data_IF_398686975367
#
_entry.id   IF_398686975367
#
_cell.length_a   1.000
_cell.length_b   1.000
_cell.length_c   1.000
_cell.angle_alpha   90.00
_cell.angle_beta   90.00
_cell.angle_gamma   90.00
#
_symmetry.space_group_name_H-M   'P 1'
#
loop_
_entity.id
_entity.type
_entity.pdbx_description
1 polymer ?
#
# COMPACT_ATOMS: atom_id res chain seq x y z
N UNK A 1 10.11 3.85 -21.30
CA UNK A 1 10.24 5.18 -21.45
C UNK A 1 11.04 5.31 -20.96
N UNK A 2 12.00 5.90 -21.86
CA UNK A 2 13.35 6.01 -20.98
C UNK A 2 13.35 7.20 -19.93
N UNK A 3 12.73 8.04 -19.49
CA UNK A 3 12.51 8.95 -18.42
C UNK A 3 11.99 8.53 -17.26
N UNK A 4 11.39 6.90 -17.41
CA UNK A 4 11.86 6.55 -16.01
C UNK A 4 12.39 5.59 -15.51
N UNK A 5 13.06 6.04 -13.90
CA UNK A 5 14.19 5.17 -13.37
C UNK A 5 13.67 4.18 -12.90
N UNK A 6 14.36 2.95 -12.48
CA UNK A 6 13.89 1.89 -11.99
C UNK A 6 15.22 1.59 -11.09
N UNK A 7 15.07 1.43 -9.48
CA UNK A 7 15.77 0.78 -8.87
C UNK A 7 15.44 -0.39 -8.35
N UNK A 8 16.74 -0.95 -7.21
CA UNK A 8 16.16 -2.31 -6.26
C UNK A 8 16.58 -1.39 -4.85
N UNK A 9 15.85 -1.48 -3.95
CA UNK A 9 15.69 -1.30 -2.88
C UNK A 9 16.13 -2.17 -1.86
N UNK A 10 16.41 -3.26 -2.11
CA UNK A 10 16.25 -4.38 -1.16
C UNK A 10 16.07 -5.58 -1.56
N UNK A 11 16.33 -6.77 -0.87
CA UNK A 11 15.96 -8.26 -1.13
C UNK A 11 15.21 -8.97 -0.22
N UNK A 12 14.12 -9.97 -0.89
CA UNK A 12 13.14 -10.70 0.16
C UNK A 12 14.05 -11.21 1.12
N UNK A 13 13.32 -12.35 1.80
CA UNK A 13 14.04 -13.63 2.21
C UNK A 13 14.65 -14.47 1.73
N UNK A 14 13.47 -15.14 0.78
CA UNK A 14 14.27 -15.63 -0.66
C UNK A 14 15.14 -14.88 -1.43
N UNK A 15 15.83 -13.69 -1.28
CA UNK A 15 16.21 -13.13 -1.80
C UNK A 15 16.40 -12.43 -3.74
N UNK A 16 15.08 -12.51 -3.65
CA UNK A 16 14.30 -11.42 -4.86
C UNK A 16 14.46 -9.99 -4.79
N UNK A 17 14.65 -9.52 -5.90
CA UNK A 17 14.90 -8.15 -5.47
C UNK A 17 13.46 -7.36 -5.16
N UNK A 18 13.77 -6.49 -4.59
CA UNK A 18 12.41 -5.30 -4.11
C UNK A 18 12.38 -4.11 -5.23
N UNK A 19 12.09 -3.97 -5.98
CA UNK A 19 11.88 -2.71 -6.91
C UNK A 19 11.19 -1.81 -6.55
N UNK A 20 11.91 -0.91 -6.85
CA UNK A 20 11.02 0.95 -6.85
C UNK A 20 11.46 1.24 -8.54
N UNK A 21 10.27 1.71 -9.29
CA UNK A 21 9.82 2.96 -10.01
C UNK A 21 9.69 3.99 -9.45
N UNK A 22 10.24 5.52 -10.37
CA UNK A 22 10.36 6.85 -10.31
C UNK A 22 9.73 7.64 -11.62
N UNK A 23 9.08 8.23 -11.27
CA UNK A 23 8.70 8.97 -12.44
C UNK A 23 8.46 10.56 -11.86
N UNK A 24 8.92 11.42 -12.83
CA UNK A 24 9.15 12.70 -12.43
C UNK A 24 10.32 13.43 -12.56
N UNK A 25 10.42 14.72 -12.12
CA UNK A 25 11.62 15.48 -12.24
C UNK A 25 11.21 16.48 -10.93
N UNK A 26 10.01 16.55 -10.31
CA UNK A 26 9.31 17.96 -9.29
C UNK A 26 10.40 17.39 -8.39
N UNK A 27 10.62 18.70 -7.12
CA UNK A 27 11.25 18.42 -6.15
C UNK A 27 10.33 17.90 -5.23
N UNK A 28 8.89 17.91 -5.14
CA UNK A 28 8.33 17.10 -3.74
C UNK A 28 8.38 15.66 -4.20
N UNK A 29 8.68 14.98 -3.00
CA UNK A 29 8.93 13.65 -3.32
C UNK A 29 7.41 13.19 -2.87
N UNK A 30 6.74 12.03 -3.63
CA UNK A 30 5.86 11.34 -2.80
C UNK A 30 6.08 9.64 -3.13
N UNK A 31 5.00 9.07 -2.01
CA UNK A 31 5.90 7.31 -2.20
C UNK A 31 4.37 6.31 -2.39
N UNK A 32 4.45 5.61 -3.26
CA UNK A 32 2.85 4.72 -2.81
C UNK A 32 3.65 3.00 -2.97
N UNK A 33 3.35 2.69 -2.88
CA UNK A 33 3.84 1.42 -2.02
C UNK A 33 2.46 0.13 -2.14
N UNK A 34 2.51 -1.01 -2.30
CA UNK A 34 1.60 -2.14 -2.22
C UNK A 34 2.31 -3.57 -2.02
N UNK A 35 1.37 -4.61 -1.55
CA UNK A 35 1.30 -6.22 -1.57
C UNK A 35 2.60 -5.66 -0.47
N UNK A 36 2.37 -5.43 0.87
CA UNK A 36 2.70 -6.29 2.25
C UNK A 36 2.34 -7.03 2.70
N UNK A 37 1.02 -7.57 2.50
CA UNK A 37 0.55 -8.84 2.37
C UNK A 37 0.29 -9.76 1.01
N UNK A 38 0.55 -10.83 1.56
CA UNK A 38 0.93 -11.62 0.40
C UNK A 38 -0.58 -11.94 -0.19
N UNK A 39 -1.53 -12.24 -0.09
CA UNK A 39 -3.05 -11.97 -0.40
C UNK A 39 -3.42 -10.89 -0.80
N UNK A 40 -3.12 -9.91 -0.42
CA UNK A 40 -3.29 -9.00 -0.88
C UNK A 40 -2.56 -8.17 -2.49
N UNK A 41 -2.12 -9.05 -3.29
CA UNK A 41 -1.53 -9.00 -4.27
C UNK A 41 -2.03 -7.97 -6.06
N UNK A 42 -3.24 -8.06 -6.11
CA UNK A 42 -3.94 -7.31 -6.71
C UNK A 42 -3.67 -5.85 -6.62
N UNK A 43 -3.21 -5.57 -5.65
CA UNK A 43 -2.64 -4.04 -5.38
C UNK A 43 -1.69 -3.84 -5.94
N UNK A 44 -0.69 -4.60 -6.66
CA UNK A 44 0.55 -4.30 -7.26
C UNK A 44 0.29 -4.29 -8.83
N UNK A 45 -0.75 -4.65 -9.36
CA UNK A 45 -1.01 -3.92 -10.83
C UNK A 45 -1.35 -2.70 -11.03
N UNK A 46 -2.65 -2.61 -9.71
CA UNK A 46 -3.24 -1.12 -9.07
C UNK A 46 -1.87 -0.18 -9.85
N UNK A 47 -0.94 -0.09 -8.81
CA UNK A 47 0.48 1.04 -9.31
C UNK A 47 0.98 0.84 -10.64
N UNK A 48 1.01 -0.30 -10.85
CA UNK A 48 2.19 -0.71 -12.07
C UNK A 48 1.28 0.06 -13.30
N UNK A 49 -0.49 -0.30 -13.54
CA UNK A 49 -1.29 -0.19 -13.95
C UNK A 49 -1.07 1.99 -14.21
N UNK A 50 -1.23 2.21 -13.04
CA UNK A 50 -1.08 3.73 -12.80
C UNK A 50 0.37 4.57 -13.65
N UNK A 51 1.70 3.87 -13.40
CA UNK A 51 2.56 4.36 -13.48
C UNK A 51 2.58 4.53 -15.46
N UNK A 52 2.21 3.06 -15.93
CA UNK A 52 2.20 3.01 -17.30
C UNK A 52 1.38 3.91 -17.99
N UNK A 53 -0.18 4.45 -17.63
CA UNK A 53 -1.32 5.32 -17.75
C UNK A 53 -0.28 6.48 -17.71
N UNK A 54 0.40 7.23 -16.89
CA UNK A 54 1.11 8.40 -16.58
C UNK A 54 2.24 8.40 -17.37
N UNK A 55 2.98 7.75 -17.87
CA UNK A 55 4.26 7.61 -18.55
C UNK A 55 3.81 7.80 -20.32
N UNK A 56 2.33 7.04 -20.51
CA UNK A 56 1.88 7.27 -21.82
C UNK A 56 1.49 8.52 -21.89
N UNK A 57 0.90 8.98 -20.90
CA UNK A 57 0.13 11.02 -20.67
C UNK A 57 1.28 11.55 -20.52
N UNK A 58 2.30 11.40 -20.22
CA UNK A 58 3.58 12.67 -20.34
C UNK A 58 4.15 12.38 -21.72
N UNK A 59 4.01 10.90 -22.12
CA UNK A 59 5.14 11.15 -23.61
C UNK A 59 4.17 11.73 -24.06
N UNK A 60 2.56 11.62 -24.28
CA UNK A 60 1.49 11.95 -25.61
C UNK A 60 1.87 13.97 -25.34
N UNK A 61 1.69 14.05 -24.18
CA UNK A 61 1.77 15.52 -23.27
C UNK A 61 0.26 15.71 -23.88
N UNK A 62 -0.58 14.49 -22.87
CA UNK A 62 -1.60 14.69 -22.77
C UNK A 62 -2.12 14.34 -21.39
N UNK A 63 -3.24 14.59 -20.62
CA UNK A 63 -3.79 14.53 -19.37
C UNK A 63 -4.00 12.96 -19.13
N UNK A 64 -3.99 12.77 -17.46
CA UNK A 64 -4.56 11.82 -16.82
C UNK A 64 -5.98 11.90 -16.87
N UNK A 65 -6.64 11.79 -16.94
CA UNK A 65 -8.40 11.11 -16.66
C UNK A 65 -8.57 10.55 -15.57
N UNK A 66 -9.73 10.95 -14.30
CA UNK A 66 -10.36 9.93 -13.19
C UNK A 66 -11.36 10.74 -13.09
N UNK A 67 -12.45 9.53 -12.92
CA UNK A 67 -13.83 10.00 -12.19
C UNK A 67 -13.67 10.60 -10.56
N UNK A 68 -14.35 11.75 -10.59
CA UNK A 68 -14.73 11.79 -9.49
C UNK A 68 -16.14 11.58 -8.80
N UNK A 69 -16.56 11.27 -7.48
CA UNK A 69 -17.82 10.79 -6.85
C UNK A 69 -18.72 11.64 -7.17
N UNK A 70 -19.78 11.36 -7.64
CA UNK A 70 -21.33 12.26 -8.34
C UNK A 70 -20.84 13.42 -7.14
N UNK A 71 -20.98 14.64 -7.32
CA UNK A 71 -21.19 15.82 -7.04
C UNK A 71 -22.66 16.10 -7.49
N UNK A 72 -23.65 16.37 -6.51
CA UNK A 72 -25.06 16.51 -6.80
C UNK A 72 -25.23 17.58 -7.86
N UNK A 73 -25.25 17.67 -8.90
CA UNK A 73 -25.61 19.26 -9.68
C UNK A 73 -27.18 19.56 -9.55
N UNK A 74 -27.19 20.86 -9.54
CA UNK A 74 -28.95 21.74 -8.73
C UNK A 74 -29.41 21.32 -9.42
N UNK A 75 -30.09 20.04 -10.58
CA UNK A 75 -30.61 19.95 -11.05
C UNK A 75 -31.35 18.06 -10.77
N UNK A 76 -30.69 17.36 -9.82
CA UNK A 76 -30.72 16.10 -8.91
C UNK A 76 -30.34 15.26 -10.11
N UNK A 77 -29.79 15.36 -10.95
CA UNK A 77 -28.79 13.87 -11.53
C UNK A 77 -27.55 13.91 -11.08
N UNK A 78 -26.97 12.78 -10.46
CA UNK A 78 -26.12 12.50 -9.96
C UNK A 78 -24.97 11.88 -11.43
N UNK A 79 -24.05 12.66 -11.89
CA UNK A 79 -23.55 12.27 -12.69
C UNK A 79 -22.14 12.00 -12.09
N UNK A 80 -21.04 11.11 -12.10
CA UNK A 80 -19.42 10.86 -11.95
C UNK A 80 -19.00 12.43 -12.98
N UNK A 81 -18.42 12.93 -12.19
CA UNK A 81 -17.25 14.39 -12.80
C UNK A 81 -16.41 13.82 -13.43
N UNK A 82 -15.67 14.03 -14.52
CA UNK A 82 -14.57 13.37 -14.67
C UNK A 82 -14.03 14.83 -14.77
N UNK A 83 -12.37 14.42 -14.43
CA UNK A 83 -11.66 15.47 -14.15
C UNK A 83 -10.23 14.86 -14.62
N UNK A 84 -9.14 16.01 -14.89
CA UNK A 84 -8.42 15.67 -15.17
C UNK A 84 -6.89 16.60 -15.47
N UNK A 85 -5.52 16.25 -15.07
CA UNK A 85 -4.58 16.64 -14.80
C UNK A 85 -3.06 16.59 -15.93
N UNK A 86 -2.49 17.82 -16.50
CA UNK A 86 -1.90 17.81 -17.18
C UNK A 86 -0.57 16.98 -16.95
N UNK A 87 -0.03 15.87 -17.69
CA UNK A 87 0.91 14.72 -17.20
C UNK A 87 2.14 15.45 -16.79
N UNK A 88 2.80 16.24 -17.69
CA UNK A 88 3.57 17.16 -17.88
C UNK A 88 3.64 17.97 -16.26
N UNK A 89 2.82 18.77 -16.11
CA UNK A 89 2.98 19.04 -14.85
C UNK A 89 2.90 18.93 -13.43
N UNK A 90 2.27 17.35 -13.91
CA UNK A 90 2.81 16.30 -12.27
C UNK A 90 4.17 15.97 -12.76
N UNK A 91 4.52 16.07 -13.62
CA UNK A 91 5.79 15.62 -14.05
C UNK A 91 7.39 16.55 -13.60
N UNK A 92 7.08 17.64 -13.60
CA UNK A 92 7.40 18.52 -13.26
C UNK A 92 7.68 19.14 -12.33
N UNK A 93 6.63 18.98 -11.34
CA UNK A 93 6.42 19.35 -10.14
C UNK A 93 6.65 18.18 -8.69
N UNK A 94 6.53 16.87 -9.62
CA UNK A 94 6.49 15.94 -8.14
C UNK A 94 7.59 15.08 -8.69
N UNK A 95 8.17 14.18 -7.74
CA UNK A 95 9.25 12.70 -8.27
C UNK A 95 8.16 11.59 -7.61
N UNK A 96 7.30 10.83 -7.80
CA UNK A 96 7.00 10.08 -7.26
C UNK A 96 7.62 8.44 -7.67
N UNK A 97 7.90 7.70 -6.43
CA UNK A 97 8.45 6.38 -6.33
C UNK A 97 7.17 5.60 -5.89
N UNK A 98 7.45 4.49 -6.50
CA UNK A 98 6.63 3.24 -6.42
C UNK A 98 7.27 2.00 -6.16
N UNK A 99 6.72 1.49 -4.83
CA UNK A 99 7.16 0.36 -4.81
C UNK A 99 6.23 -1.00 -4.73
N UNK A 100 5.91 -1.82 -6.01
CA UNK A 100 4.07 -1.90 -6.67
C UNK A 100 4.50 -3.94 -5.59
N UNK A 101 5.49 -3.83 -5.31
CA UNK A 101 5.61 -5.71 -4.52
C UNK A 101 6.34 -5.63 -3.65
N UNK A 102 6.41 -5.11 -2.22
CA UNK A 102 7.02 -5.20 -1.17
C UNK A 102 7.34 -6.63 -0.28
N UNK A 103 6.09 -7.81 -1.10
CA UNK A 103 6.34 -8.94 -0.62
C UNK A 103 6.59 -10.10 -1.38
N UNK A 104 7.52 -10.27 -2.38
CA UNK A 104 7.50 -10.95 -3.75
C UNK A 104 7.41 -12.37 -3.30
N UNK A 105 7.93 -12.89 -2.13
CA UNK A 105 8.06 -14.56 -1.74
C UNK A 105 7.00 -14.56 -1.24
N UNK A 106 5.74 -13.73 -0.36
CA UNK A 106 4.55 -14.35 0.08
C UNK A 106 3.45 -14.26 -0.81
N UNK A 107 4.00 -13.24 -1.92
CA UNK A 107 3.05 -13.41 -2.96
C UNK A 107 2.89 -14.63 -3.95
N UNK A 108 4.48 -14.46 -4.60
CA UNK A 108 4.37 -16.24 -5.14
C UNK A 108 3.67 -17.64 -4.31
N UNK A 109 3.89 -17.45 -2.94
CA UNK A 109 3.60 -18.25 -2.18
C UNK A 109 1.68 -18.45 -2.78
N UNK A 110 1.06 -17.48 -2.32
CA UNK A 110 -0.21 -17.36 -2.37
C UNK A 110 -0.92 -17.40 -3.71
N UNK A 111 -0.43 -17.18 -5.10
CA UNK A 111 -0.69 -17.45 -6.22
C UNK A 111 -0.10 -18.76 -6.67
N UNK A 112 0.98 -19.58 -6.19
CA UNK A 112 0.53 -20.71 -6.51
C UNK A 112 2.25 -20.90 -7.28
N UNK A 113 2.98 -19.66 -7.52
CA UNK A 113 4.75 -20.09 -8.14
C UNK A 113 5.23 -20.20 -7.13
N UNK A 114 5.44 -20.47 -5.90
CA UNK A 114 6.58 -21.13 -5.12
C UNK A 114 5.64 -22.28 -4.12
N UNK A 115 5.11 -23.37 -5.02
CA UNK A 115 5.12 -24.52 -4.50
C UNK A 115 5.43 -26.10 -4.06
N UNK A 116 6.51 -25.84 -4.08
CA UNK A 116 7.56 -26.77 -2.97
C UNK A 116 8.92 -26.49 -3.04
N UNK A 117 9.87 -26.98 -2.65
CA UNK A 117 11.26 -26.57 -1.99
C UNK A 117 11.62 -26.23 -0.41
N UNK A 118 12.40 -25.43 -0.22
CA UNK A 118 12.90 -25.40 1.61
C UNK A 118 11.90 -24.62 1.90
N UNK A 119 11.28 -23.29 1.43
CA UNK A 119 10.43 -22.06 2.03
C UNK A 119 9.16 -22.25 1.84
N UNK A 120 8.37 -23.46 0.64
CA UNK A 120 7.20 -24.31 0.52
C UNK A 120 6.83 -25.09 2.06
N UNK A 121 8.13 -25.78 2.05
CA UNK A 121 7.77 -26.22 3.30
C UNK A 121 8.08 -25.42 4.88
N UNK A 122 8.79 -24.51 4.78
CA UNK A 122 9.06 -23.89 6.04
C UNK A 122 7.58 -23.43 6.09
N UNK A 123 7.20 -22.56 5.06
CA UNK A 123 5.24 -22.00 5.02
C UNK A 123 4.58 -22.89 5.55
N UNK A 124 4.18 -23.96 4.91
CA UNK A 124 3.70 -25.00 4.96
C UNK A 124 3.38 -25.34 6.77
N UNK A 125 4.57 -25.69 7.06
CA UNK A 125 5.17 -26.51 8.72
C UNK A 125 4.44 -25.23 9.22
N UNK A 126 4.66 -23.69 9.31
CA UNK A 126 4.08 -22.94 10.23
C UNK A 126 2.26 -22.70 9.91
N UNK A 127 2.07 -23.01 8.54
CA UNK A 127 0.28 -22.94 8.76
C UNK A 127 -0.41 -23.99 9.22
N UNK A 128 0.60 -25.39 9.43
CA UNK A 128 0.17 -26.80 10.36
C UNK A 128 -0.48 -26.38 11.54
N UNK A 129 0.54 -24.76 12.15
CA UNK A 129 0.36 -24.46 13.72
C UNK A 129 -1.11 -23.86 13.84
N UNK A 130 -1.76 -23.10 12.46
CA UNK A 130 -2.80 -22.21 12.16
C UNK A 130 -4.00 -22.86 11.47
N UNK A 131 -4.18 -24.18 11.91
CA UNK A 131 -5.50 -24.95 10.80
C UNK A 131 -6.91 -24.04 10.85
N UNK A 132 -6.92 -22.93 11.17
CA UNK A 132 -7.95 -22.35 11.00
C UNK A 132 -7.73 -20.96 10.16
N UNK A 133 -6.56 -21.08 9.47
CA UNK A 133 -6.41 -20.07 8.45
C UNK A 133 -5.86 -21.09 7.04
N UNK A 134 -6.71 -20.43 6.33
CA UNK A 134 -6.16 -21.49 4.73
C UNK A 134 -5.67 -21.03 4.64
N UNK A 135 -4.60 -22.30 4.16
CA UNK A 135 -3.24 -22.30 3.22
C UNK A 135 -3.43 -22.47 1.47
N UNK A 136 -3.06 -21.85 0.49
CA UNK A 136 -2.12 -20.77 0.96
C UNK A 136 -3.23 -19.21 1.22
N UNK A 137 -4.36 -19.43 0.90
CA UNK A 137 -5.32 -18.03 0.37
C UNK A 137 -4.94 -17.00 1.71
N UNK A 138 -5.06 -17.47 3.03
CA UNK A 138 -5.01 -17.06 3.93
C UNK A 138 -3.75 -16.38 4.71
N UNK A 139 -2.50 -16.54 3.69
CA UNK A 139 -1.71 -16.23 4.04
C UNK A 139 -1.28 -14.64 3.48
N UNK A 140 -0.76 -13.72 4.78
CA UNK A 140 -0.33 -12.71 4.75
C UNK A 140 1.00 -12.18 5.06
N UNK A 141 1.96 -12.71 5.56
CA UNK A 141 3.02 -12.73 5.65
C UNK A 141 3.95 -12.79 4.63
N UNK A 142 4.79 -12.56 5.52
CA UNK A 142 6.20 -12.96 4.45
C UNK A 142 6.40 -14.24 4.37
N UNK A 143 7.34 -14.60 4.25
CA UNK A 143 8.01 -16.41 3.61
C UNK A 143 8.54 -17.14 5.03
N UNK A 144 8.86 -16.13 6.06
CA UNK A 144 9.21 -16.78 7.19
C UNK A 144 8.46 -16.69 8.30
N UNK A 145 6.92 -15.97 7.52
CA UNK A 145 5.71 -16.14 8.78
C UNK A 145 5.92 -14.63 9.28
N UNK A 146 6.21 -13.48 9.17
CA UNK A 146 6.32 -12.24 9.69
C UNK A 146 5.42 -11.23 8.91
N UNK A 147 4.54 -10.84 9.73
CA UNK A 147 3.58 -9.59 9.51
C UNK A 147 4.38 -8.75 8.99
N UNK A 148 4.65 -8.21 7.30
CA UNK A 148 5.53 -6.80 6.67
C UNK A 148 4.44 -5.48 7.66
N UNK A 149 3.57 -5.23 7.66
CA UNK A 149 2.57 -3.99 8.29
C UNK A 149 2.81 -4.19 9.82
N UNK A 150 3.32 -4.92 10.42
CA UNK A 150 3.53 -4.97 11.99
C UNK A 150 4.91 -5.19 12.44
N UNK A 151 5.86 -4.58 11.56
CA UNK A 151 7.43 -4.46 11.59
C UNK A 151 8.14 -2.74 12.21
N UNK A 152 7.21 -1.90 11.86
CA UNK A 152 7.61 -0.63 12.25
C UNK A 152 7.52 -0.03 13.40
N UNK A 153 8.52 0.88 13.69
CA UNK A 153 8.71 0.63 15.47
C UNK A 153 7.71 1.63 15.79
N UNK A 154 6.32 2.38 15.21
CA UNK A 154 5.34 3.19 16.23
C UNK A 154 4.79 1.89 16.70
N UNK A 155 4.36 2.38 18.29
CA UNK A 155 3.82 1.62 19.02
C UNK A 155 4.06 0.00 18.70
N UNK A 156 5.02 -0.23 18.73
CA UNK A 156 5.78 -1.94 18.19
C UNK A 156 5.35 -3.03 19.17
N UNK A 157 5.54 -2.33 20.74
CA UNK A 157 5.49 -2.90 22.01
C UNK A 157 3.63 -3.31 22.30
N UNK A 158 3.12 -2.52 22.19
CA UNK A 158 1.57 -2.29 22.22
C UNK A 158 1.14 -4.00 21.16
N UNK A 159 1.57 -3.42 19.85
CA UNK A 159 0.96 -4.47 18.53
C UNK A 159 1.31 -5.69 19.03
N UNK A 160 2.80 -6.13 19.89
CA UNK A 160 2.99 -7.39 20.40
C UNK A 160 2.24 -7.90 21.32
N UNK A 161 2.57 -6.83 22.39
CA UNK A 161 1.22 -7.92 23.44
C UNK A 161 -0.25 -7.50 22.76
N UNK A 162 -0.89 -7.01 21.78
CA UNK A 162 -2.14 -7.55 21.55
C UNK A 162 -2.09 -8.57 20.63
N UNK A 163 -1.29 -8.78 19.44
CA UNK A 163 -0.67 -9.91 18.21
C UNK A 163 -0.50 -11.41 19.37
N UNK A 164 0.23 -10.95 20.46
CA UNK A 164 0.30 -12.28 21.42
C UNK A 164 -0.60 -12.76 22.27
N UNK A 165 -1.43 -12.06 23.18
CA UNK A 165 -2.48 -12.51 23.53
C UNK A 165 -3.84 -12.90 22.27
N UNK A 166 -3.38 -13.21 21.39
CA UNK A 166 -4.79 -13.31 20.29
C UNK A 166 -3.84 -14.94 19.87
N UNK A 167 -2.80 -15.26 20.39
CA UNK A 167 -1.98 -16.51 19.60
C UNK A 167 -1.32 -16.49 18.89
N UNK A 168 -0.47 -14.95 18.27
CA UNK A 168 0.27 -14.87 17.67
C UNK A 168 1.65 -14.33 17.78
N UNK A 169 2.16 -15.00 18.48
CA UNK A 169 3.47 -15.18 20.00
C UNK A 169 4.66 -16.11 18.97
N UNK A 170 4.52 -16.73 17.81
CA UNK A 170 5.64 -17.16 17.23
C UNK A 170 5.32 -17.17 15.43
N UNK A 171 6.13 -17.45 14.40
CA UNK A 171 5.93 -17.43 13.52
C UNK A 171 4.19 -17.96 12.85
N UNK A 172 3.82 -17.33 11.88
CA UNK A 172 2.20 -17.28 11.53
C UNK A 172 1.93 -17.06 10.28
N UNK A 173 0.80 -17.30 9.35
CA UNK A 173 0.84 -17.09 8.27
C UNK A 173 -0.10 -15.34 8.15
N UNK A 174 0.24 -14.87 9.31
CA UNK A 174 -0.48 -13.40 9.50
C UNK A 174 -0.20 -12.55 11.04
N UNK A 175 -0.36 -11.79 11.37
CA UNK A 175 -0.50 -10.78 12.76
C UNK A 175 0.98 -11.33 13.81
N UNK A 176 1.66 -11.89 13.32
CA UNK A 176 3.41 -12.50 13.97
C UNK A 176 3.97 -10.55 13.08
N UNK A 177 4.62 -10.52 14.45
CA UNK A 177 4.92 -8.75 14.47
C UNK A 177 6.53 -9.10 14.36
N UNK A 178 6.67 -10.63 14.65
CA UNK A 178 8.42 -10.70 14.25
C UNK A 178 9.09 -10.61 16.20
N UNK A 179 10.28 -10.89 16.00
CA UNK A 179 11.25 -10.87 17.44
C UNK A 179 11.34 -9.60 18.11
N UNK A 180 11.91 -8.87 16.49
CA UNK A 180 11.64 -6.97 17.07
C UNK A 180 11.38 -6.28 16.09
N UNK A 181 11.23 -5.16 16.07
CA UNK A 181 10.77 -4.46 14.73
C UNK A 181 11.87 -4.24 13.77
N UNK A 182 11.53 -4.07 12.53
CA UNK A 182 12.59 -4.20 11.74
C UNK A 182 13.58 -5.22 11.00
N UNK A 183 13.21 -6.40 11.42
CA UNK A 183 13.71 -7.84 11.56
C UNK A 183 13.96 -8.26 9.77
N UNK A 184 12.22 -8.01 9.29
CA UNK A 184 12.23 -8.51 8.16
C UNK A 184 12.85 -7.79 7.01
N UNK A 185 13.45 -8.44 5.70
CA UNK A 185 14.36 -7.85 5.37
C UNK A 185 13.59 -6.94 4.11
N UNK A 186 12.00 -6.84 3.96
CA UNK A 186 11.30 -6.32 3.40
C UNK A 186 10.35 -5.06 3.95
N UNK A 187 10.28 -5.21 4.96
CA UNK A 187 9.95 -3.88 6.14
C UNK A 187 11.17 -3.16 5.95
N UNK A 188 12.57 -3.54 5.99
CA UNK A 188 14.09 -2.63 6.19
C UNK A 188 13.91 -2.51 5.40
N UNK A 189 13.72 -2.85 4.08
CA UNK A 189 14.20 -2.17 2.66
C UNK A 189 13.29 -0.63 2.73
N UNK A 190 11.61 -1.14 2.89
CA UNK A 190 10.88 0.30 2.60
C UNK A 190 11.23 1.31 4.14
N UNK A 191 11.44 0.87 5.14
CA UNK A 191 11.85 1.76 6.17
C UNK A 191 13.36 3.01 5.79
N UNK A 192 14.54 2.01 4.75
CA UNK A 192 15.46 2.51 4.56
C UNK A 192 15.49 3.48 3.34
N UNK A 193 14.45 3.26 2.77
CA UNK A 193 14.50 3.72 1.37
C UNK A 193 13.34 5.21 1.65
N UNK A 194 12.54 5.13 3.20
CA UNK A 194 11.55 6.14 3.21
C UNK A 194 12.82 7.24 4.00
N UNK A 195 13.65 6.74 4.82
CA UNK A 195 14.61 7.84 5.47
C UNK A 195 15.66 8.22 4.20
N UNK A 196 16.10 7.81 3.01
CA UNK A 196 17.21 8.11 2.26
C UNK A 196 16.27 9.49 1.41
N UNK A 197 15.12 9.34 1.92
CA UNK A 197 14.39 10.43 0.73
C UNK A 197 13.41 11.48 1.75
N UNK A 198 12.86 12.62 0.75
CA UNK A 198 12.01 13.14 1.82
C UNK A 198 10.79 12.97 0.92
N UNK A 199 10.13 12.22 1.52
CA UNK A 199 8.69 12.24 1.30
C UNK A 199 7.48 12.87 1.57
N UNK A 200 6.65 13.46 1.42
CA UNK A 200 5.94 14.69 1.86
C UNK A 200 4.43 13.98 1.94
N UNK A 201 4.32 12.85 1.35
CA UNK A 201 2.98 12.21 1.46
C UNK A 201 3.44 10.74 0.91
N UNK A 202 2.66 9.23 1.43
CA UNK A 202 2.85 8.46 1.66
C UNK A 202 1.58 7.82 1.59
N UNK A 203 1.21 6.93 0.34
CA UNK A 203 0.25 5.24 0.41
C UNK A 203 0.61 4.39 0.32
N UNK A 204 0.03 3.52 1.48
CA UNK A 204 0.51 1.91 1.68
C UNK A 204 -1.31 1.40 0.96
N UNK A 205 -1.20 0.77 -0.38
CA UNK A 205 -2.49 0.07 -0.52
C UNK A 205 -2.57 -1.48 0.30
N UNK A 206 -3.36 -2.03 0.87
CA UNK A 206 -3.76 -3.46 0.83
C UNK A 206 -5.16 -3.33 0.19
N UNK A 207 -5.72 -4.40 0.75
CA UNK A 207 -7.11 -5.06 0.57
C UNK A 207 -7.73 -5.71 1.79
N UNK A 208 -9.01 -5.43 2.15
CA UNK A 208 -10.05 -5.29 1.56
C UNK A 208 -11.28 -4.28 2.31
N UNK A 209 -12.10 -3.53 1.87
CA UNK A 209 -13.45 -2.67 2.74
C UNK A 209 -13.57 -1.65 2.54
N UNK A 210 -12.79 -0.99 0.70
CA UNK A 210 -13.36 0.33 0.36
C UNK A 210 -13.07 1.38 1.28
N UNK A 211 -11.97 1.37 2.31
CA UNK A 211 -11.64 2.56 3.29
C UNK A 211 -10.53 2.98 3.26
N UNK A 212 -10.28 4.17 3.59
CA UNK A 212 -8.82 5.23 3.53
C UNK A 212 -8.82 5.46 5.26
N UNK A 213 -7.85 4.91 5.54
CA UNK A 213 -7.46 5.38 7.52
C UNK A 213 -6.21 6.23 7.23
N UNK A 214 -6.56 7.23 7.99
CA UNK A 214 -5.77 8.66 7.60
C UNK A 214 -4.67 9.81 8.64
N UNK A 215 -5.05 8.86 9.71
CA UNK A 215 -4.03 8.97 11.02
C UNK A 215 -3.45 7.78 12.17
N UNK A 216 -2.69 8.31 13.39
CA UNK A 216 -2.53 7.34 14.08
C UNK A 216 -2.24 8.08 15.29
N UNK A 217 -3.23 7.54 16.17
CA UNK A 217 -3.55 7.70 17.59
C UNK A 217 -3.80 9.28 17.23
N UNK A 218 -3.51 10.03 18.34
CA UNK A 218 -3.55 11.38 18.22
C UNK A 218 -2.52 12.57 17.04
N UNK A 219 -2.08 11.95 16.27
CA UNK A 219 -1.17 12.48 15.23
C UNK A 219 -2.20 12.63 14.23
N UNK A 220 -2.30 13.72 13.77
CA UNK A 220 -3.25 14.14 12.39
C UNK A 220 -2.34 15.63 11.94
N UNK A 221 -1.17 14.79 11.31
CA UNK A 221 -0.44 16.03 10.52
C UNK A 221 -1.07 17.12 9.68
N UNK A 222 -0.65 18.34 9.33
CA UNK A 222 -1.44 19.68 9.05
C UNK A 222 -2.27 19.11 7.37
N UNK A 223 -3.62 19.13 7.27
CA UNK A 223 -4.24 18.48 5.97
C UNK A 223 -4.30 16.99 5.71
N UNK A 224 -4.05 16.27 6.26
CA UNK A 224 -4.22 14.68 6.55
C UNK A 224 -5.60 14.23 6.45
N UNK A 225 -6.57 15.20 7.19
CA UNK A 225 -7.89 15.13 7.23
C UNK A 225 -8.28 15.65 5.41
N UNK A 226 -8.12 16.73 5.50
CA UNK A 226 -8.61 17.39 4.55
C UNK A 226 -8.36 16.74 3.02
N UNK A 227 -7.24 16.16 2.92
CA UNK A 227 -6.42 15.45 2.05
C UNK A 227 -7.56 14.19 1.83
N UNK A 228 -7.25 13.24 2.91
CA UNK A 228 -8.41 12.19 3.23
C UNK A 228 -9.88 12.50 3.02
N UNK A 229 -10.71 13.39 2.53
CA UNK A 229 -11.72 13.62 2.63
C UNK A 229 -11.67 13.69 1.01
N UNK A 230 -11.17 13.97 0.68
CA UNK A 230 -10.38 14.20 -0.68
C UNK A 230 -10.36 13.11 -1.80
N UNK A 231 -9.40 12.40 -0.87
CA UNK A 231 -9.34 10.69 -1.52
C UNK A 231 -10.92 9.63 -1.30
N UNK A 232 -11.71 10.22 -0.01
CA UNK A 232 -13.25 10.02 -0.31
C UNK A 232 -14.11 9.89 -1.60
N UNK A 233 -14.19 11.43 -1.60
CA UNK A 233 -14.95 11.97 -2.70
C UNK A 233 -14.25 11.16 -4.15
N UNK A 234 -13.36 11.34 -4.66
CA UNK A 234 -12.83 10.56 -6.02
C UNK A 234 -12.56 9.34 -5.68
N UNK A 235 -12.75 8.66 -4.77
CA UNK A 235 -13.22 7.11 -4.75
C UNK A 235 -14.45 6.43 -4.57
N UNK A 236 -15.23 7.18 -3.43
CA UNK A 236 -16.64 6.45 -3.02
C UNK A 236 -16.19 5.77 -1.50
N UNK A 237 -14.82 5.56 -1.42
CA UNK A 237 -14.58 5.12 0.16
C UNK A 237 -14.90 5.89 1.18
N UNK A 238 -14.59 4.87 1.93
CA UNK A 238 -15.05 5.47 3.56
C UNK A 238 -13.75 5.97 3.88
N UNK A 239 -13.60 7.59 4.77
CA UNK A 239 -12.49 7.89 5.81
C UNK A 239 -12.99 7.57 6.69
N UNK A 240 -11.82 6.61 7.40
CA UNK A 240 -11.50 6.39 8.93
C UNK A 240 -10.69 6.33 9.77
N UNK A 241 -10.67 6.28 10.78
CA UNK A 241 -9.45 6.07 12.00
C UNK A 241 -9.36 5.07 12.02
N UNK A 242 -8.22 4.18 12.08
CA UNK A 242 -7.49 3.00 12.19
C UNK A 242 -8.04 1.91 13.53
N UNK A 243 -9.28 1.21 13.67
CA UNK A 243 -9.52 0.31 14.77
C UNK A 243 -8.19 0.17 15.72
N UNK A 244 -8.20 0.26 17.13
CA UNK A 244 -7.64 0.32 17.90
C UNK A 244 -6.67 -0.99 18.11
N UNK A 245 -7.19 -1.98 17.54
CA UNK A 245 -6.72 -3.27 17.73
C UNK A 245 -5.41 -3.15 16.57
N UNK A 246 -5.55 -2.82 15.38
CA UNK A 246 -5.08 -2.96 13.99
C UNK A 246 -4.42 -1.62 14.15
N UNK A 247 -4.54 -0.24 15.07
CA UNK A 247 -3.32 0.98 14.52
C UNK A 247 -1.85 1.07 15.41
N UNK A 248 -1.24 -0.31 15.23
CA UNK A 248 -0.17 0.08 15.41
C UNK A 248 1.09 -0.65 14.67
N UNK A 249 2.49 -0.59 14.92
CA UNK A 249 3.31 -0.85 14.11
C UNK A 249 2.95 -0.89 12.53
N UNK A 250 2.50 -0.37 11.89
CA UNK A 250 2.48 -0.34 10.28
C UNK A 250 3.32 1.00 9.92
N UNK A 251 3.29 0.43 8.73
CA UNK A 251 3.88 1.49 8.01
C UNK A 251 3.70 2.85 7.80
N UNK A 252 2.20 3.13 7.53
CA UNK A 252 1.69 4.43 7.94
C UNK A 252 1.60 5.06 9.19
N UNK A 253 1.75 4.66 9.87
CA UNK A 253 1.38 4.92 11.42
C UNK A 253 2.92 5.19 12.04
N UNK A 254 4.13 4.56 11.51
CA UNK A 254 5.21 4.85 11.77
C UNK A 254 5.70 6.41 10.72
N UNK A 255 5.21 6.54 9.65
CA UNK A 255 5.49 7.65 8.60
C UNK A 255 5.14 8.78 9.41
N UNK A 256 3.84 8.63 10.38
CA UNK A 256 3.03 9.57 10.38
C UNK A 256 3.54 10.62 11.70
N UNK A 257 4.04 8.91 12.47
CA UNK A 257 4.81 9.77 14.12
C UNK A 257 5.91 10.25 13.81
N UNK A 258 7.04 9.87 12.49
CA UNK A 258 8.02 9.87 12.36
C UNK A 258 8.13 11.71 11.82
N UNK A 259 7.46 11.49 11.02
CA UNK A 259 7.60 13.08 9.97
C UNK A 259 6.60 14.12 10.25
N UNK A 260 5.45 13.73 11.04
CA UNK A 260 4.32 14.42 11.38
C UNK A 260 3.84 15.00 9.60
N UNK A 261 3.74 14.09 8.82
CA UNK A 261 3.49 14.39 7.29
C UNK A 261 2.21 13.36 6.99
N UNK A 262 1.60 13.79 5.67
CA UNK A 262 0.37 13.16 5.24
C UNK A 262 0.48 11.53 4.85
N UNK A 263 0.00 10.27 5.84
CA UNK A 263 0.14 9.19 5.59
C UNK A 263 -1.41 8.52 5.77
N UNK A 264 -1.62 7.32 4.43
CA UNK A 264 -2.75 6.63 4.18
C UNK A 264 -2.18 5.10 4.06
N UNK A 265 -3.45 4.23 4.89
CA UNK A 265 -3.54 3.13 3.96
C UNK A 265 -4.91 3.08 3.19
N UNK A 266 -5.03 2.46 2.55
CA UNK A 266 -6.26 2.65 1.45
C UNK A 266 -6.32 0.79 1.35
N UNK A 267 -7.31 0.66 1.49
CA UNK A 267 -7.86 -0.99 1.67
C UNK A 267 -8.89 -1.03 0.40
N UNK A 268 -8.14 -1.17 -0.40
CA UNK A 268 -9.11 -1.64 -1.59
C UNK A 268 -9.67 -2.40 -2.11
N UNK A 269 -11.40 -2.35 -3.02
CA UNK A 269 -12.15 -3.53 -2.97
C UNK A 269 -12.31 -4.45 -1.65
N UNK A 270 -13.31 -5.13 -2.10
CA UNK A 270 -14.62 -5.51 -1.22
C UNK A 270 -14.43 -6.98 -1.61
N UNK A 271 -14.71 -7.82 -0.06
CA UNK A 271 -14.70 -9.32 0.04
C UNK A 271 -13.92 -10.02 0.74
N UNK A 272 -13.41 -11.55 0.50
CA UNK A 272 -12.67 -12.04 1.04
C UNK A 272 -11.14 -12.24 0.13
N UNK A 273 -9.83 -11.67 1.20
CA UNK A 273 -9.10 -12.08 0.49
C UNK A 273 -8.45 -13.87 0.16
N UNK A 274 -7.69 -14.07 -1.47
CA UNK A 274 -7.61 -13.13 -1.97
C UNK A 274 -8.74 -12.76 -2.71
N UNK A 275 -8.53 -10.91 -3.04
CA UNK A 275 -9.56 -10.51 -3.83
C UNK A 275 -9.55 -11.15 -5.31
N UNK A 276 -10.67 -11.75 -6.26
CA UNK A 276 -10.69 -12.21 -7.34
C UNK A 276 -9.92 -11.57 -8.39
N UNK A 277 -9.09 -11.55 -9.51
CA UNK A 277 -8.80 -10.37 -10.28
C UNK A 277 -9.95 -9.95 -11.25
N UNK A 278 -11.28 -10.22 -11.07
CA UNK A 278 -12.08 -9.85 -11.81
C UNK A 278 -13.02 -8.16 -10.78
N UNK A 279 -12.41 -8.06 -9.78
CA UNK A 279 -12.46 -7.24 -9.54
C UNK A 279 -11.39 -6.20 -9.96
N UNK A 280 -10.04 -5.94 -10.31
CA UNK A 280 -9.12 -5.15 -10.78
C UNK A 280 -9.54 -3.93 -11.52
N UNK A 281 -10.70 -3.78 -12.70
CA UNK A 281 -11.18 -2.69 -13.18
C UNK A 281 -11.71 -1.84 -12.62
N UNK A 282 -12.42 -2.42 -11.52
CA UNK A 282 -13.26 -1.43 -10.55
C UNK A 282 -12.57 -0.86 -9.45
N UNK A 283 -11.61 -1.25 -9.43
CA UNK A 283 -10.49 -0.98 -8.13
C UNK A 283 -9.74 -0.18 -8.68
N UNK A 284 -9.44 -0.19 -9.93
CA UNK A 284 -8.01 0.43 -10.75
C UNK A 284 -8.99 1.93 -10.22
N UNK A 285 -10.15 2.06 -11.25
CA UNK A 285 -10.74 3.03 -11.66
C UNK A 285 -11.34 3.77 -10.22
N UNK A 286 -12.09 3.09 -9.16
CA UNK A 286 -11.79 3.70 -7.99
C UNK A 286 -10.66 4.78 -7.67
N UNK A 287 -9.43 4.05 -7.65
CA UNK A 287 -8.49 4.33 -6.73
C UNK A 287 -7.34 5.83 -7.64
N UNK A 288 -7.68 5.36 -8.89
CA UNK A 288 -6.96 6.48 -10.26
C UNK A 288 -7.31 7.96 -9.42
N UNK A 289 -8.37 7.95 -8.91
CA UNK A 289 -8.23 9.71 -8.05
C UNK A 289 -7.50 9.99 -6.81
N UNK A 290 -7.47 8.74 -6.48
CA UNK A 290 -6.42 8.82 -5.22
C UNK A 290 -5.16 8.66 -5.64
N UNK A 291 -4.65 8.22 -6.43
CA UNK A 291 -3.44 8.21 -7.01
C UNK A 291 -2.32 9.53 -7.69
N UNK A 292 -3.59 10.12 -8.43
CA UNK A 292 -3.36 11.36 -8.96
C UNK A 292 -3.56 12.49 -7.82
N UNK A 293 -4.21 12.18 -6.49
CA UNK A 293 -4.47 13.32 -5.51
C UNK A 293 -3.68 13.12 -4.66
N UNK A 294 -3.05 11.98 -4.57
CA UNK A 294 -1.53 12.07 -3.87
C UNK A 294 -0.69 13.17 -3.98
N UNK A 295 -0.51 13.54 -5.00
CA UNK A 295 0.62 14.59 -5.61
C UNK A 295 -0.33 15.92 -5.81
N UNK A 296 -1.68 15.98 -6.29
CA UNK A 296 -2.08 17.56 -6.50
C UNK A 296 -2.70 17.83 -5.39
N UNK A 297 -3.09 16.63 -4.40
CA UNK A 297 -3.27 17.96 -2.89
C UNK A 297 -2.35 18.36 -2.26
N UNK A 298 -0.61 18.06 -2.99
CA UNK A 298 0.60 18.87 -1.86
C UNK A 298 0.75 20.09 -2.85
N UNK A 299 -0.03 20.40 -3.44
CA UNK A 299 -0.17 22.00 -4.62
C UNK A 299 -0.32 23.52 -3.33
#
# INVERSE_FOLDING_TARGET
YPFLSAGVIGKSVMGKDIHSLWIGTGEKQVFYSASYHANESITTPVLLTFAEEYAAAYAAGGNIAFSSAAREENDGQTGMGQESVDARTLFDEFRLCMVPLVNPDGVDLVNGLLNSGVYYRRAKRIADDYPSIPFPDGWKANIDGVDLNLQFPAGWEMAKQIKFSQGYDKPAPRDYVGKAPLTAPESVAVYELTKENDFLLILAYHTQGEVIYWKYLDYEPARSKEIADYFGSVSGYAVEETPGASGYAGYKDWFIEEYDRPGYTVEAGMGENPLPMTQFERIYHDNKGILVGGMTQLR
#
